data_IF_159128115192
#
_entry.id   IF_159128115192
#
_cell.length_a   1.000
_cell.length_b   1.000
_cell.length_c   1.000
_cell.angle_alpha   90.00
_cell.angle_beta   90.00
_cell.angle_gamma   90.00
#
_symmetry.space_group_name_H-M   'P 1'
#
loop_
_entity.id
_entity.type
_entity.pdbx_description
1 polymer ?
#
# COMPACT_ATOMS: atom_id res chain seq x y z
N UNK A 1 14.56 -42.20 -54.95
CA UNK A 1 15.78 -41.52 -55.84
C UNK A 1 16.68 -40.72 -55.30
N UNK A 2 17.80 -41.47 -54.44
CA UNK A 2 19.39 -40.35 -54.31
C UNK A 2 19.99 -41.86 -53.59
N UNK A 3 20.89 -42.56 -54.10
CA UNK A 3 21.24 -43.67 -53.60
C UNK A 3 23.38 -43.04 -53.50
N UNK A 4 23.55 -43.31 -51.80
CA UNK A 4 25.30 -42.89 -51.83
C UNK A 4 25.72 -42.96 -50.21
N UNK A 5 26.66 -43.51 -49.89
CA UNK A 5 27.21 -45.63 -50.01
C UNK A 5 28.08 -45.46 -48.97
N UNK A 6 27.81 -46.58 -48.16
CA UNK A 6 28.98 -47.29 -47.87
C UNK A 6 29.95 -46.17 -46.95
N UNK A 7 29.80 -47.26 -45.37
CA UNK A 7 31.23 -48.23 -44.97
C UNK A 7 31.41 -48.63 -43.28
N UNK A 8 31.25 -49.73 -43.82
CA UNK A 8 30.84 -51.50 -42.85
C UNK A 8 32.28 -51.41 -42.53
N UNK A 9 33.08 -51.50 -41.18
CA UNK A 9 34.44 -52.08 -40.98
C UNK A 9 34.29 -52.45 -39.65
N UNK A 10 34.38 -53.92 -40.13
CA UNK A 10 34.63 -54.67 -38.40
C UNK A 10 36.12 -54.67 -38.07
N UNK A 11 36.71 -54.43 -36.80
CA UNK A 11 38.31 -54.90 -36.82
C UNK A 11 38.06 -55.30 -35.36
N UNK A 12 38.27 -56.49 -35.18
CA UNK A 12 38.49 -57.30 -33.87
C UNK A 12 39.67 -57.12 -33.17
N UNK A 13 40.01 -56.39 -32.10
CA UNK A 13 41.31 -56.58 -31.43
C UNK A 13 41.54 -56.50 -30.15
N UNK A 14 41.32 -57.59 -29.31
CA UNK A 14 41.86 -58.38 -28.23
C UNK A 14 42.79 -57.88 -27.15
N UNK A 15 42.77 -58.02 -25.83
CA UNK A 15 43.61 -57.73 -24.69
C UNK A 15 43.98 -56.16 -24.49
N UNK A 16 43.97 -55.77 -23.25
CA UNK A 16 44.48 -56.32 -22.04
C UNK A 16 43.87 -55.83 -20.97
N UNK A 17 43.59 -56.48 -19.95
CA UNK A 17 43.06 -55.99 -18.30
C UNK A 17 44.70 -55.28 -18.02
N UNK A 18 44.42 -53.96 -17.48
CA UNK A 18 44.92 -52.88 -16.74
C UNK A 18 43.90 -52.38 -16.03
N UNK A 19 44.04 -52.47 -15.12
CA UNK A 19 43.10 -51.38 -13.44
C UNK A 19 44.02 -50.01 -13.84
N UNK A 20 43.37 -48.75 -13.76
CA UNK A 20 43.99 -47.58 -13.20
C UNK A 20 42.51 -47.21 -12.45
N UNK A 21 42.61 -46.93 -11.31
CA UNK A 21 41.71 -46.63 -10.57
C UNK A 21 42.25 -44.85 -10.54
N UNK A 22 41.31 -44.24 -11.15
CA UNK A 22 41.62 -42.73 -10.81
C UNK A 22 41.02 -42.25 -9.45
N UNK A 23 42.62 -41.73 -8.89
CA UNK A 23 42.61 -41.29 -7.34
C UNK A 23 41.68 -40.38 -7.71
N UNK A 24 40.82 -39.38 -7.15
CA UNK A 24 40.18 -38.60 -6.62
C UNK A 24 40.88 -38.25 -5.36
N UNK A 25 41.63 -37.12 -5.87
CA UNK A 25 42.59 -36.16 -4.73
C UNK A 25 41.76 -35.53 -3.79
N UNK A 26 41.49 -36.53 -2.69
CA UNK A 26 40.78 -35.59 -1.40
C UNK A 26 41.97 -34.44 -0.83
N UNK A 27 41.00 -33.37 -1.41
CA UNK A 27 41.76 -32.12 -0.73
C UNK A 27 41.87 -32.16 1.10
N UNK A 28 43.40 -32.04 1.42
CA UNK A 28 43.61 -32.64 2.48
C UNK A 28 43.22 -31.41 3.53
N UNK A 29 41.89 -31.04 3.47
CA UNK A 29 41.34 -30.16 4.37
C UNK A 29 40.76 -30.76 5.99
N UNK A 30 39.92 -31.78 5.91
CA UNK A 30 39.07 -32.40 7.09
C UNK A 30 39.80 -33.67 7.01
N UNK A 31 40.51 -33.03 8.50
CA UNK A 31 40.83 -34.67 8.99
C UNK A 31 39.86 -35.07 9.73
N UNK A 32 39.45 -36.05 9.57
CA UNK A 32 38.89 -36.90 10.35
C UNK A 32 39.44 -37.56 11.20
N UNK A 33 38.57 -36.99 12.62
CA UNK A 33 39.68 -37.14 13.75
C UNK A 33 38.54 -38.14 14.48
N UNK A 34 38.78 -39.44 14.02
CA UNK A 34 38.38 -40.46 14.98
C UNK A 34 38.97 -40.71 16.35
N UNK A 35 38.05 -40.40 17.17
CA UNK A 35 38.47 -40.26 18.77
C UNK A 35 38.08 -41.61 18.94
N UNK A 36 39.28 -42.28 19.40
CA UNK A 36 38.97 -43.99 19.98
C UNK A 36 38.69 -43.58 21.33
N UNK A 37 37.56 -43.75 21.79
CA UNK A 37 37.16 -43.78 23.21
C UNK A 37 37.61 -45.18 23.73
N UNK A 38 38.32 -45.08 24.78
CA UNK A 38 39.14 -46.45 24.91
C UNK A 38 37.95 -46.93 26.12
N UNK A 39 37.07 -46.20 26.71
CA UNK A 39 35.84 -46.66 27.89
C UNK A 39 34.41 -46.97 27.18
N UNK A 40 33.72 -48.19 27.38
CA UNK A 40 32.23 -48.02 26.85
C UNK A 40 31.40 -46.97 27.92
N UNK A 41 31.58 -46.06 27.94
CA UNK A 41 30.49 -45.24 28.34
C UNK A 41 29.38 -45.46 28.08
N UNK A 42 28.23 -44.99 28.46
CA UNK A 42 26.88 -45.06 27.86
C UNK A 42 26.94 -44.81 26.33
N UNK A 43 26.34 -45.11 24.83
CA UNK A 43 26.43 -44.37 23.72
C UNK A 43 25.88 -43.37 24.11
N UNK A 44 26.76 -42.14 23.59
CA UNK A 44 26.29 -40.45 23.56
C UNK A 44 24.99 -40.27 22.64
N UNK A 45 24.12 -39.75 23.82
CA UNK A 45 22.45 -40.22 23.32
C UNK A 45 22.98 -38.70 22.14
N UNK A 46 22.75 -39.00 20.57
CA UNK A 46 22.93 -37.77 19.63
C UNK A 46 21.18 -37.62 19.51
N UNK A 47 20.63 -36.91 19.28
CA UNK A 47 19.27 -36.68 18.83
C UNK A 47 19.65 -35.79 17.43
N UNK A 48 18.57 -36.66 16.42
CA UNK A 48 18.52 -35.86 15.47
C UNK A 48 16.92 -35.79 14.79
N UNK A 49 17.18 -34.18 15.26
CA UNK A 49 15.56 -33.32 14.69
C UNK A 49 15.80 -32.74 12.97
N UNK A 50 14.44 -32.33 12.63
CA UNK A 50 14.20 -31.90 11.38
C UNK A 50 13.93 -30.31 11.97
N UNK A 51 14.74 -29.60 11.52
CA UNK A 51 14.46 -28.09 11.87
C UNK A 51 14.01 -27.31 10.89
N UNK A 52 13.10 -26.55 10.59
CA UNK A 52 12.65 -25.80 9.40
C UNK A 52 13.56 -24.28 9.64
N UNK A 53 13.84 -23.78 8.54
CA UNK A 53 14.61 -22.39 8.83
C UNK A 53 13.81 -21.91 7.59
N UNK A 54 12.90 -20.81 8.11
CA UNK A 54 11.98 -19.65 7.53
C UNK A 54 13.03 -18.59 7.04
N UNK A 55 13.25 -17.84 6.01
CA UNK A 55 14.09 -16.53 5.67
C UNK A 55 13.16 -16.21 4.53
N UNK A 56 12.77 -15.04 5.11
CA UNK A 56 11.77 -13.91 4.40
C UNK A 56 12.57 -12.86 3.92
N UNK A 57 11.94 -12.29 2.37
CA UNK A 57 13.10 -11.23 2.33
C UNK A 57 12.65 -10.24 3.09
N UNK A 58 13.69 -9.26 2.67
CA UNK A 58 13.57 -7.58 3.54
C UNK A 58 12.59 -7.00 2.41
N UNK A 59 12.53 -7.08 1.01
CA UNK A 59 11.95 -6.09 0.03
C UNK A 59 10.38 -6.87 -0.29
N UNK A 60 9.66 -6.08 -0.37
CA UNK A 60 8.23 -6.46 -1.37
C UNK A 60 8.56 -5.74 -2.59
N UNK A 61 7.44 -6.56 -3.46
CA UNK A 61 7.36 -5.73 -4.71
C UNK A 61 6.80 -4.49 -4.79
N UNK A 62 7.31 -3.75 -5.90
CA UNK A 62 6.64 -2.45 -6.16
C UNK A 62 4.92 -2.61 -5.94
N UNK A 63 4.46 -1.28 -5.06
CA UNK A 63 3.21 -1.20 -5.03
C UNK A 63 2.56 -1.20 -6.15
N UNK A 64 1.06 -1.54 -6.62
CA UNK A 64 -0.20 -1.83 -7.79
C UNK A 64 -1.35 -1.16 -7.66
N UNK A 65 -1.73 -0.62 -8.21
CA UNK A 65 -3.59 -0.08 -8.37
C UNK A 65 -4.27 -1.60 -8.68
N UNK A 66 -5.53 -2.07 -7.94
CA UNK A 66 -6.50 -2.96 -8.76
C UNK A 66 -7.58 -2.09 -8.44
N UNK A 67 -8.02 -2.62 -9.59
CA UNK A 67 -9.65 -2.26 -10.20
C UNK A 67 -10.22 -2.94 -8.93
N UNK A 68 -11.88 -2.42 -9.13
CA UNK A 68 -13.21 -2.77 -8.52
C UNK A 68 -13.36 -4.02 -9.06
N UNK A 69 -13.57 -5.14 -7.89
CA UNK A 69 -13.94 -6.38 -8.38
C UNK A 69 -15.31 -6.77 -7.91
N UNK A 70 -16.36 -5.90 -7.48
CA UNK A 70 -17.73 -6.09 -7.43
C UNK A 70 -18.06 -6.59 -5.91
N UNK A 71 -17.13 -6.83 -4.64
CA UNK A 71 -17.43 -6.21 -3.38
C UNK A 71 -18.17 -5.27 -2.28
N UNK A 72 -17.93 -5.50 -1.46
CA UNK A 72 -19.52 -4.37 -0.44
C UNK A 72 -19.07 -3.71 -0.26
N UNK A 73 -17.21 -2.73 -0.48
CA UNK A 73 -16.48 -1.46 -0.55
C UNK A 73 -17.29 0.03 -1.22
N UNK A 74 -16.64 1.07 -0.90
CA UNK A 74 -16.86 2.04 -2.29
C UNK A 74 -16.11 1.96 -3.26
N UNK A 75 -16.92 1.50 -4.42
CA UNK A 75 -16.36 0.87 -5.66
C UNK A 75 -15.36 2.38 -6.30
N UNK A 76 -15.42 3.65 -5.72
CA UNK A 76 -14.54 4.84 -5.95
C UNK A 76 -13.02 4.86 -5.20
N UNK A 77 -13.51 4.55 -4.11
CA UNK A 77 -12.10 4.68 -3.03
C UNK A 77 -11.45 3.48 -2.97
N UNK A 78 -10.23 3.74 -2.90
CA UNK A 78 -8.97 2.97 -2.84
C UNK A 78 -8.46 2.74 -1.86
N UNK A 79 -8.08 1.81 -1.15
CA UNK A 79 -7.50 1.39 0.36
C UNK A 79 -6.18 1.01 0.05
N UNK A 80 -5.31 0.71 1.38
CA UNK A 80 -4.25 0.10 1.17
C UNK A 80 -4.77 -1.64 1.55
N UNK A 81 -3.76 -2.25 1.23
CA UNK A 81 -3.86 -3.72 1.45
C UNK A 81 -2.52 -4.01 1.29
N UNK A 82 -2.08 -4.67 2.20
CA UNK A 82 -0.37 -4.93 2.85
C UNK A 82 -0.13 -6.13 1.68
N UNK A 83 1.17 -6.22 1.06
CA UNK A 83 1.86 -7.44 0.31
C UNK A 83 2.40 -8.38 1.24
N UNK A 84 2.81 -9.81 0.86
CA UNK A 84 3.25 -10.71 1.30
C UNK A 84 4.73 -10.46 1.03
N UNK A 85 6.00 -10.58 1.68
CA UNK A 85 7.08 -10.91 0.75
C UNK A 85 7.50 -12.03 1.08
N UNK A 86 8.54 -12.68 0.07
CA UNK A 86 8.75 -13.93 -0.54
C UNK A 86 9.60 -14.66 0.34
N UNK A 87 9.01 -16.04 1.11
CA UNK A 87 9.58 -16.39 1.97
C UNK A 87 9.85 -18.03 1.38
N UNK A 88 10.98 -17.90 2.26
CA UNK A 88 11.77 -19.33 1.71
C UNK A 88 11.67 -20.55 2.84
N UNK A 89 11.45 -21.65 2.75
CA UNK A 89 11.67 -22.43 3.43
C UNK A 89 12.35 -23.71 2.99
N UNK A 90 13.39 -24.00 4.19
CA UNK A 90 13.99 -25.38 4.30
C UNK A 90 14.42 -25.87 5.07
N UNK A 91 14.40 -27.28 4.94
CA UNK A 91 14.64 -27.99 6.24
C UNK A 91 16.02 -28.87 6.41
N UNK A 92 16.41 -29.09 7.52
CA UNK A 92 17.50 -29.37 8.02
C UNK A 92 17.72 -30.36 8.82
N UNK A 93 18.49 -31.90 8.28
CA UNK A 93 18.80 -32.67 9.60
C UNK A 93 19.64 -31.68 10.60
N UNK A 94 19.13 -31.94 11.71
CA UNK A 94 20.37 -31.04 12.87
C UNK A 94 20.59 -32.33 14.06
N UNK A 95 21.99 -32.21 13.84
CA UNK A 95 22.22 -33.53 15.08
C UNK A 95 22.77 -32.52 16.14
N UNK A 96 22.17 -33.14 17.65
CA UNK A 96 22.52 -31.97 18.71
C UNK A 96 22.98 -33.40 19.88
N UNK A 97 24.15 -33.28 20.86
CA UNK A 97 24.95 -33.37 21.92
C UNK A 97 23.55 -33.87 22.64
N UNK A 98 24.32 -34.32 24.16
CA UNK A 98 23.33 -34.46 25.24
C UNK A 98 23.47 -32.66 25.75
N UNK A 99 23.95 -32.31 25.40
CA UNK A 99 24.07 -30.20 25.89
C UNK A 99 23.55 -29.53 25.01
N UNK A 100 22.82 -30.12 24.09
CA UNK A 100 21.95 -29.63 23.33
C UNK A 100 22.42 -28.62 22.15
N UNK A 101 23.92 -28.95 21.98
CA UNK A 101 24.56 -28.34 21.17
C UNK A 101 24.58 -28.59 19.49
N UNK A 102 24.82 -28.04 18.45
CA UNK A 102 24.72 -28.23 17.33
C UNK A 102 25.91 -28.96 16.57
N UNK A 103 25.98 -30.21 16.60
CA UNK A 103 26.89 -30.76 15.75
C UNK A 103 27.55 -31.22 14.28
N UNK A 104 26.33 -31.29 13.68
CA UNK A 104 25.81 -31.09 12.42
C UNK A 104 24.40 -30.62 12.08
N UNK A 105 24.77 -29.80 10.61
CA UNK A 105 23.49 -29.15 10.07
C UNK A 105 24.01 -29.75 8.60
N UNK A 106 22.45 -30.39 8.26
CA UNK A 106 22.69 -30.97 6.54
C UNK A 106 21.67 -30.41 5.79
N UNK A 107 21.41 -29.76 4.89
CA UNK A 107 19.97 -29.73 4.30
C UNK A 107 19.71 -30.66 3.89
N UNK A 108 17.91 -30.79 4.08
CA UNK A 108 17.44 -31.75 3.35
C UNK A 108 17.20 -31.78 1.63
N UNK A 109 17.91 -32.62 1.11
CA UNK A 109 17.93 -32.59 -0.46
C UNK A 109 16.04 -32.36 -1.18
N UNK A 110 15.66 -31.64 -1.91
CA UNK A 110 14.42 -31.37 -1.71
C UNK A 110 13.22 -30.61 -1.33
N UNK A 111 13.41 -30.41 0.12
CA UNK A 111 13.08 -29.71 1.04
C UNK A 111 12.64 -27.80 1.14
N UNK A 112 13.65 -27.63 -0.24
CA UNK A 112 13.75 -25.98 -0.22
C UNK A 112 11.93 -25.71 -0.99
N UNK A 113 11.14 -25.16 -0.58
CA UNK A 113 10.09 -24.59 -0.90
C UNK A 113 9.89 -22.84 -0.61
N UNK A 114 9.56 -22.48 -1.85
CA UNK A 114 9.60 -20.29 -2.19
C UNK A 114 8.00 -20.27 -2.08
N UNK A 115 7.21 -19.21 -0.99
CA UNK A 115 6.25 -18.68 -1.58
C UNK A 115 6.18 -17.48 -2.11
N UNK A 116 6.09 -17.32 -3.45
CA UNK A 116 6.26 -16.09 -3.98
C UNK A 116 5.80 -14.83 -3.20
N UNK A 117 6.71 -13.46 -3.62
CA UNK A 117 6.00 -12.55 -2.87
C UNK A 117 4.66 -12.13 -3.85
N UNK A 118 3.69 -11.08 -2.59
CA UNK A 118 2.21 -10.64 -3.06
C UNK A 118 2.55 -9.16 -3.12
N UNK A 119 2.64 -8.15 -3.80
CA UNK A 119 2.75 -6.41 -4.16
C UNK A 119 1.54 -6.08 -3.55
N UNK A 120 2.51 -5.59 -2.42
CA UNK A 120 0.95 -4.69 -1.56
C UNK A 120 0.47 -3.48 -2.50
N UNK A 121 -1.01 -3.09 -2.65
CA UNK A 121 -1.54 -2.73 -3.55
C UNK A 121 -2.56 -1.57 -3.05
N UNK A 122 -2.92 -0.43 -3.33
CA UNK A 122 -4.08 0.29 -3.60
C UNK A 122 -5.65 -0.37 -4.35
N UNK A 123 -5.94 -0.79 -3.72
CA UNK A 123 -7.84 -1.37 -4.19
C UNK A 123 -8.73 -1.02 -4.15
N UNK A 124 -9.60 -0.43 -5.22
CA UNK A 124 -10.53 0.19 -5.31
C UNK A 124 -11.88 -0.67 -4.44
N UNK A 125 -12.55 -0.48 -4.25
CA UNK A 125 -14.04 -1.11 -3.34
C UNK A 125 -13.78 -0.77 -2.14
N UNK A 126 -12.75 -0.02 -1.46
CA UNK A 126 -11.88 -0.07 0.20
C UNK A 126 -13.32 0.51 0.69
N UNK A 127 -12.96 0.87 2.31
CA UNK A 127 -13.59 1.72 3.18
C UNK A 127 -12.88 2.97 3.45
N UNK A 128 -13.47 3.81 3.94
CA UNK A 128 -13.15 5.17 4.83
C UNK A 128 -12.33 5.37 5.38
N UNK A 129 -10.77 4.64 5.04
CA UNK A 129 -9.54 4.90 6.20
C UNK A 129 -8.79 5.80 6.17
N UNK A 130 -7.68 5.70 7.10
CA UNK A 130 -6.78 7.13 6.61
C UNK A 130 -5.65 6.54 5.59
N UNK A 131 -4.89 7.33 4.72
CA UNK A 131 -4.55 6.80 3.62
C UNK A 131 -5.26 6.63 2.19
N UNK A 132 -6.55 5.84 2.57
CA UNK A 132 -7.00 6.02 1.50
C UNK A 132 -7.07 6.44 0.69
N UNK A 133 -7.33 6.42 -1.28
CA UNK A 133 -7.07 7.17 -2.18
C UNK A 133 -8.18 7.27 -3.35
N UNK A 134 -9.06 8.53 -3.84
CA UNK A 134 -9.56 8.56 -4.71
C UNK A 134 -9.43 9.56 -6.19
N UNK A 135 -10.25 9.58 -7.11
CA UNK A 135 -9.94 10.53 -8.31
C UNK A 135 -11.44 11.33 -8.05
N UNK A 136 -11.62 12.36 -7.81
CA UNK A 136 -12.78 13.14 -7.64
C UNK A 136 -13.19 14.14 -9.00
N UNK A 137 -14.74 13.86 -9.39
CA UNK A 137 -14.40 15.43 -10.22
C UNK A 137 -15.27 16.48 -8.95
N UNK A 138 -14.22 17.45 -9.94
CA UNK A 138 -13.98 18.37 -8.35
C UNK A 138 -15.10 19.79 -9.46
N UNK A 139 -15.71 20.49 -8.03
CA UNK A 139 -16.35 20.89 -8.88
C UNK A 139 -16.35 22.58 -7.46
N UNK A 140 -17.19 24.08 -7.94
CA UNK A 140 -17.33 24.90 -6.54
C UNK A 140 -18.31 25.23 -6.41
N UNK A 141 -18.56 25.71 -5.18
CA UNK A 141 -19.81 26.48 -4.78
C UNK A 141 -19.93 27.72 -3.79
N UNK A 142 -20.81 29.09 -4.06
CA UNK A 142 -20.86 29.63 -3.04
C UNK A 142 -21.93 29.83 -1.99
N UNK A 143 -21.69 30.70 -0.95
CA UNK A 143 -23.16 30.64 0.08
C UNK A 143 -24.06 31.34 -0.70
N UNK A 144 -24.19 31.79 -2.17
CA UNK A 144 -25.56 32.53 -2.47
C UNK A 144 -25.56 31.40 -3.82
N UNK A 145 -25.11 30.21 -3.95
CA UNK A 145 -25.64 29.06 -4.80
C UNK A 145 -27.10 28.89 -4.77
N UNK A 146 -27.68 28.36 -5.79
CA UNK A 146 -28.81 27.86 -6.44
C UNK A 146 -29.15 26.59 -5.30
N UNK A 147 -30.35 27.14 -4.23
CA UNK A 147 -30.24 26.17 -3.45
C UNK A 147 -29.72 26.41 -1.80
N UNK A 148 -29.10 27.40 -2.04
CA UNK A 148 -28.11 27.80 -0.49
C UNK A 148 -29.11 28.81 0.57
N UNK A 149 -28.81 29.12 1.24
CA UNK A 149 -29.80 30.21 1.70
C UNK A 149 -28.91 31.34 2.30
N UNK A 150 -27.70 31.98 1.63
CA UNK A 150 -27.29 32.90 1.68
C UNK A 150 -27.22 33.75 0.70
N UNK A 151 -28.22 33.31 -0.29
CA UNK A 151 -28.44 34.51 -1.26
C UNK A 151 -29.04 36.10 -0.92
N UNK A 152 -29.56 36.44 -0.13
CA UNK A 152 -30.12 37.47 0.68
C UNK A 152 -29.19 38.10 1.84
N UNK A 153 -28.72 36.94 2.43
CA UNK A 153 -28.16 37.40 4.07
C UNK A 153 -27.33 37.01 3.49
N UNK A 154 -26.15 36.79 2.89
CA UNK A 154 -24.75 37.11 2.60
C UNK A 154 -23.93 36.05 3.38
N UNK A 155 -25.00 35.38 4.34
CA UNK A 155 -24.61 33.87 5.44
C UNK A 155 -25.03 32.50 5.27
N UNK A 156 -24.64 31.63 5.09
CA UNK A 156 -24.86 30.57 5.28
C UNK A 156 -24.91 29.61 5.90
N UNK A 157 -25.34 28.39 6.44
CA UNK A 157 -24.31 27.43 7.25
C UNK A 157 -24.11 25.82 6.41
N UNK A 158 -22.94 25.74 6.62
CA UNK A 158 -23.13 24.04 6.09
C UNK A 158 -23.95 23.33 6.91
N UNK A 159 -24.17 21.73 6.20
CA UNK A 159 -24.30 20.86 6.70
C UNK A 159 -23.72 20.08 7.73
N UNK A 160 -22.45 20.34 8.20
CA UNK A 160 -21.57 20.14 9.46
C UNK A 160 -21.50 21.22 10.16
N UNK A 161 -22.07 22.21 10.29
CA UNK A 161 -22.63 23.25 11.20
C UNK A 161 -21.60 24.29 11.48
N UNK A 162 -20.52 24.44 10.15
CA UNK A 162 -20.09 25.32 10.18
C UNK A 162 -21.14 26.63 9.69
N UNK A 163 -20.71 28.06 10.06
CA UNK A 163 -21.19 29.30 9.64
C UNK A 163 -20.16 30.34 8.25
N UNK A 164 -20.77 30.28 7.28
CA UNK A 164 -19.80 30.70 6.39
C UNK A 164 -20.44 32.37 5.78
N UNK A 165 -20.17 32.73 4.94
CA UNK A 165 -20.50 34.08 4.44
C UNK A 165 -19.52 34.07 3.35
N UNK A 166 -20.15 35.33 2.18
CA UNK A 166 -19.16 35.57 1.20
C UNK A 166 -17.35 35.49 1.25
N UNK A 167 -17.11 36.27 2.18
CA UNK A 167 -15.84 36.30 2.38
C UNK A 167 -14.96 36.57 3.55
N UNK A 168 -15.97 35.58 4.45
CA UNK A 168 -15.36 34.90 5.67
C UNK A 168 -16.16 34.07 6.43
N UNK A 169 -15.47 33.27 7.25
CA UNK A 169 -16.19 31.87 8.14
C UNK A 169 -15.95 32.12 9.25
N UNK A 170 -16.85 31.51 9.97
CA UNK A 170 -16.70 31.45 11.40
C UNK A 170 -15.88 30.46 11.85
N UNK A 171 -15.28 30.79 12.78
CA UNK A 171 -13.60 29.98 13.00
C UNK A 171 -13.94 28.95 14.65
N UNK A 172 -13.80 28.05 14.20
CA UNK A 172 -13.79 26.78 16.25
C UNK A 172 -14.20 27.86 16.97
N UNK A 173 -13.24 29.08 17.03
CA UNK A 173 -12.83 29.21 18.39
C UNK A 173 -14.24 30.79 18.49
N UNK A 174 -15.32 30.20 17.17
CA UNK A 174 -16.41 31.79 17.49
C UNK A 174 -16.49 33.07 17.07
N UNK A 175 -15.09 33.37 16.36
CA UNK A 175 -14.84 34.33 15.51
C UNK A 175 -14.95 34.62 14.20
N UNK A 176 -15.40 35.37 13.34
CA UNK A 176 -15.53 35.65 12.47
C UNK A 176 -14.25 36.13 11.94
N UNK A 177 -13.36 35.28 10.64
CA UNK A 177 -12.68 36.00 9.91
C UNK A 177 -12.53 35.48 8.93
N UNK A 178 -11.60 36.56 7.60
CA UNK A 178 -12.11 37.01 6.32
C UNK A 178 -11.26 35.23 5.67
N UNK A 179 -12.00 35.08 4.47
CA UNK A 179 -11.15 34.55 3.50
C UNK A 179 -12.06 32.99 3.51
N UNK A 180 -11.63 31.72 3.01
CA UNK A 180 -13.10 30.53 2.85
C UNK A 180 -12.92 29.82 3.51
N UNK A 181 -11.83 29.38 4.54
CA UNK A 181 -11.31 28.41 5.25
C UNK A 181 -11.99 28.11 6.96
N UNK A 182 -11.65 27.40 7.22
CA UNK A 182 -12.37 26.74 8.57
C UNK A 182 -10.93 26.01 9.28
N UNK A 183 -10.99 26.68 10.63
CA UNK A 183 -9.55 25.93 11.89
C UNK A 183 -8.08 25.59 10.47
N UNK A 184 -8.19 26.48 9.60
CA UNK A 184 -7.11 26.12 8.51
C UNK A 184 -7.40 25.55 7.27
N UNK A 185 -8.44 24.96 7.38
CA UNK A 185 -8.97 24.08 6.46
C UNK A 185 -9.57 24.38 5.09
N UNK A 186 -9.39 24.69 4.04
CA UNK A 186 -10.44 24.52 3.32
C UNK A 186 -12.07 23.71 3.51
N UNK A 187 -13.16 24.53 2.92
CA UNK A 187 -14.09 23.81 3.21
C UNK A 187 -14.33 22.79 1.88
N UNK A 188 -15.07 21.69 2.58
CA UNK A 188 -15.70 20.85 1.22
C UNK A 188 -16.87 20.35 1.07
N UNK A 189 -17.98 20.36 0.12
CA UNK A 189 -18.64 18.82 0.62
C UNK A 189 -18.72 17.49 -0.72
N UNK A 190 -18.77 16.93 0.13
CA UNK A 190 -18.34 15.27 -0.23
C UNK A 190 -19.59 14.75 0.03
N UNK A 191 -19.75 13.24 -0.69
CA UNK A 191 -20.82 12.20 -0.24
C UNK A 191 -20.61 12.20 1.30
N UNK A 192 -21.62 11.22 1.28
CA UNK A 192 -22.24 11.08 2.92
C UNK A 192 -21.20 10.02 3.37
N UNK A 193 -20.66 9.01 2.66
CA UNK A 193 -19.91 7.80 3.21
C UNK A 193 -17.99 8.43 3.49
N UNK A 194 -18.41 9.59 3.16
CA UNK A 194 -16.70 10.12 3.52
C UNK A 194 -17.67 11.17 5.51
N UNK A 195 -16.78 10.45 6.21
CA UNK A 195 -17.68 11.19 7.22
C UNK A 195 -17.28 12.77 7.48
N UNK A 196 -18.13 13.91 8.22
CA UNK A 196 -17.76 14.97 8.51
C UNK A 196 -16.77 15.18 9.18
N UNK A 197 -15.96 16.34 9.15
CA UNK A 197 -14.88 16.80 9.63
C UNK A 197 -13.68 15.85 9.47
N UNK A 198 -13.79 14.79 8.34
CA UNK A 198 -12.18 14.43 7.73
C UNK A 198 -11.30 15.25 6.93
N UNK A 199 -10.51 15.11 7.19
CA UNK A 199 -9.54 16.13 6.56
C UNK A 199 -9.08 15.26 5.22
N UNK A 200 -8.50 16.09 4.03
CA UNK A 200 -8.42 15.34 2.97
C UNK A 200 -7.48 16.17 2.31
N UNK A 201 -6.17 15.91 1.92
CA UNK A 201 -5.30 16.20 1.14
C UNK A 201 -5.41 16.64 -0.52
N UNK A 202 -5.34 17.36 -1.13
CA UNK A 202 -6.40 17.29 -2.99
C UNK A 202 -5.00 18.14 -3.36
N UNK A 203 -4.68 17.00 -4.32
CA UNK A 203 -3.35 17.20 -5.03
C UNK A 203 -3.93 17.65 -7.11
N UNK A 204 -2.62 18.12 -7.25
CA UNK A 204 -2.94 18.39 -8.45
C UNK A 204 -4.42 18.81 -9.46
N UNK A 205 -4.80 19.54 -8.70
CA UNK A 205 -5.95 21.01 -9.12
C UNK A 205 -5.69 21.92 -9.55
N UNK A 206 -6.50 22.09 -10.27
CA UNK A 206 -6.49 23.60 -11.09
C UNK A 206 -7.10 25.06 -10.23
N UNK A 207 -7.38 25.16 -9.28
CA UNK A 207 -7.93 26.20 -8.13
C UNK A 207 -6.77 27.52 -8.25
N UNK A 208 -6.99 28.29 -8.26
CA UNK A 208 -5.97 29.53 -8.51
C UNK A 208 -7.01 30.76 -7.69
N UNK A 209 -6.27 31.43 -6.44
CA UNK A 209 -7.07 32.27 -6.00
C UNK A 209 -7.46 31.93 -4.11
N UNK A 210 -7.65 32.92 -3.28
CA UNK A 210 -7.80 32.85 -2.31
C UNK A 210 -6.78 31.90 -1.58
N UNK A 211 -5.65 31.92 -1.72
CA UNK A 211 -4.47 31.10 -1.55
C UNK A 211 -4.16 29.51 -2.15
N UNK A 212 -4.98 29.32 -3.19
CA UNK A 212 -4.96 28.15 -3.85
C UNK A 212 -3.78 28.83 -5.28
N UNK A 213 -3.07 27.74 -5.47
CA UNK A 213 -2.35 27.81 -6.56
C UNK A 213 -2.20 26.48 -7.11
N UNK A 214 -2.50 26.75 -8.36
CA UNK A 214 -2.89 25.48 -9.35
C UNK A 214 -1.49 24.06 -9.33
N UNK A 215 -1.22 23.33 -9.25
CA UNK A 215 -0.51 21.84 -8.70
C UNK A 215 -0.33 22.02 -7.38
N UNK A 216 -0.07 23.17 -6.61
CA UNK A 216 0.38 23.12 -4.62
C UNK A 216 -1.01 22.42 -3.91
N UNK A 217 -0.53 20.82 -3.55
CA UNK A 217 -1.67 20.71 -2.86
C UNK A 217 -1.59 21.61 -1.57
N UNK A 218 -3.50 21.35 -1.03
CA UNK A 218 -4.10 21.86 -0.09
C UNK A 218 -4.97 21.01 0.69
N UNK A 219 -5.04 21.57 1.75
CA UNK A 219 -5.93 20.43 3.24
C UNK A 219 -7.07 20.71 3.26
N UNK A 220 -8.15 20.00 3.12
CA UNK A 220 -9.64 20.19 2.95
C UNK A 220 -10.26 20.04 4.26
N UNK A 221 -11.16 20.46 4.40
CA UNK A 221 -12.48 19.46 5.80
C UNK A 221 -13.50 19.25 5.15
N UNK A 222 -14.05 18.26 5.47
CA UNK A 222 -15.48 17.92 4.97
C UNK A 222 -16.44 18.34 5.92
N UNK A 223 -17.03 19.58 5.12
CA UNK A 223 -18.20 20.02 6.15
C UNK A 223 -19.29 20.41 5.78
N UNK A 224 -19.10 19.56 4.37
CA UNK A 224 -20.63 20.04 4.07
C UNK A 224 -21.50 19.13 2.65
N UNK A 225 -22.84 18.78 2.34
CA UNK A 225 -23.43 18.15 1.40
C UNK A 225 -23.85 18.59 0.46
N UNK A 226 -24.54 18.25 -0.56
CA UNK A 226 -25.03 18.92 -1.70
C UNK A 226 -25.91 17.42 -2.01
N UNK A 227 -27.09 17.77 -2.61
CA UNK A 227 -28.43 16.58 -3.30
C UNK A 227 -27.23 16.16 -4.24
N UNK A 228 -26.54 16.74 -4.84
CA UNK A 228 -25.68 16.42 -6.46
C UNK A 228 -24.14 16.05 -6.09
N UNK A 229 -24.01 16.12 -5.26
CA UNK A 229 -22.87 15.97 -4.46
C UNK A 229 -22.61 14.68 -4.18
N UNK A 230 -22.48 13.57 -4.74
CA UNK A 230 -23.00 12.12 -4.59
C UNK A 230 -21.47 10.94 -5.70
N UNK A 231 -20.73 10.01 -4.53
CA UNK A 231 -19.96 9.36 -5.10
C UNK A 231 -18.53 10.24 -5.27
N UNK A 232 -17.86 9.90 -6.29
CA UNK A 232 -16.21 10.71 -6.40
C UNK A 232 -16.60 11.94 -6.76
N UNK A 233 -17.00 12.79 -5.95
CA UNK A 233 -17.21 14.21 -6.61
C UNK A 233 -16.96 14.98 -5.35
N UNK A 234 -16.47 15.77 -4.97
CA UNK A 234 -16.07 17.11 -4.64
C UNK A 234 -16.63 18.68 -4.97
N UNK A 235 -16.94 19.42 -3.72
CA UNK A 235 -17.65 20.44 -4.28
C UNK A 235 -16.52 21.64 -3.12
N UNK A 236 -16.12 22.58 -3.71
CA UNK A 236 -15.03 23.68 -2.89
C UNK A 236 -16.25 24.56 -2.57
N UNK A 237 -16.39 24.90 -1.70
CA UNK A 237 -16.46 26.47 -1.00
C UNK A 237 -15.79 27.37 -1.11
N UNK A 238 -16.14 28.47 -2.33
CA UNK A 238 -15.01 29.39 -2.65
C UNK A 238 -15.92 30.92 -1.97
N UNK A 239 -16.64 31.07 -1.20
CA UNK A 239 -17.07 32.24 -0.52
C UNK A 239 -18.29 32.84 -1.23
N UNK A 240 -18.43 33.69 -2.42
CA UNK A 240 -19.48 33.73 -3.65
C UNK A 240 -19.47 33.50 -4.64
N UNK A 241 -19.87 32.92 -5.29
CA UNK A 241 -20.12 32.38 -6.90
C UNK A 241 -20.97 33.17 -7.88
N UNK A 242 -20.86 34.48 -7.18
CA UNK A 242 -21.20 35.94 -8.26
C UNK A 242 -20.16 36.89 -8.27
N UNK A 243 -19.28 36.54 -7.36
CA UNK A 243 -18.22 37.50 -7.34
C UNK A 243 -16.64 36.86 -8.47
N UNK A 244 -16.71 35.67 -8.72
CA UNK A 244 -15.89 34.95 -8.65
C UNK A 244 -13.96 35.13 -8.52
N UNK A 245 -14.14 34.91 -7.49
CA UNK A 245 -12.78 35.00 -6.25
C UNK A 245 -11.69 33.74 -6.58
N UNK A 246 -12.24 32.90 -7.53
CA UNK A 246 -11.75 31.68 -8.20
C UNK A 246 -11.74 31.33 -8.93
N UNK A 247 -10.78 31.09 -9.65
CA UNK A 247 -10.50 30.37 -11.32
C UNK A 247 -10.09 29.14 -11.00
N UNK A 248 -10.40 28.01 -12.40
CA UNK A 248 -9.58 27.14 -12.61
C UNK A 248 -9.41 26.64 -13.73
N UNK A 249 -7.80 26.10 -13.66
CA UNK A 249 -7.23 25.96 -15.06
C UNK A 249 -7.20 24.38 -14.93
N UNK A 250 -8.36 24.23 -16.25
CA UNK A 250 -8.95 22.87 -16.12
C UNK A 250 -7.75 22.05 -17.07
N UNK A 251 -6.84 22.46 -17.64
CA UNK A 251 -5.95 21.65 -17.93
C UNK A 251 -4.83 21.14 -17.12
N UNK A 252 -4.70 21.33 -15.65
CA UNK A 252 -4.13 21.02 -14.94
C UNK A 252 -5.13 20.39 -13.59
N UNK A 253 -6.33 20.44 -13.62
CA UNK A 253 -7.28 20.01 -12.92
C UNK A 253 -7.67 18.36 -13.04
N UNK A 254 -6.79 17.56 -12.70
CA UNK A 254 -7.05 16.24 -12.68
C UNK A 254 -6.75 15.48 -10.66
N UNK A 255 -7.72 16.38 -10.11
CA UNK A 255 -7.22 15.59 -8.79
C UNK A 255 -7.30 14.42 -8.01
N UNK A 256 -6.08 14.23 -7.44
CA UNK A 256 -6.12 13.34 -6.57
C UNK A 256 -5.90 13.81 -5.10
N UNK A 257 -6.77 12.76 -4.11
CA UNK A 257 -7.23 12.90 -2.74
C UNK A 257 -6.28 11.62 -1.55
N UNK A 258 -6.43 12.28 -0.82
CA UNK A 258 -5.79 11.32 -0.17
C UNK A 258 -6.32 11.67 1.41
N UNK A 259 -7.04 10.69 2.34
CA UNK A 259 -7.94 10.87 3.06
C UNK A 259 -6.28 10.73 4.59
N UNK A 260 -6.44 11.94 4.90
CA UNK A 260 -5.16 12.08 5.92
C UNK A 260 -6.01 11.84 7.78
N UNK A 261 -7.22 11.96 7.75
CA UNK A 261 -7.99 12.15 8.40
C UNK A 261 -9.45 11.47 9.08
N UNK A 262 -10.15 10.49 9.20
CA UNK A 262 -11.42 10.13 9.10
C UNK A 262 -12.23 10.77 10.30
N UNK A 263 -13.19 11.24 9.38
CA UNK A 263 -14.08 12.46 11.27
C UNK A 263 -15.14 10.93 11.86
N UNK A 264 -15.58 11.87 12.37
CA UNK A 264 -16.92 10.78 13.05
C UNK A 264 -17.68 11.79 14.24
N UNK A 265 -17.90 13.29 13.86
CA UNK A 265 -19.01 13.72 15.11
C UNK A 265 -19.90 14.44 14.24
N UNK A 266 -21.08 14.94 13.91
CA UNK A 266 -22.00 16.02 13.80
C UNK A 266 -22.71 17.55 14.45
N UNK A 267 -22.56 17.90 14.01
CA UNK A 267 -22.76 19.49 14.66
C UNK A 267 -21.66 20.38 14.98
N UNK A 268 -22.32 21.82 14.88
CA UNK A 268 -21.76 23.26 14.85
C UNK A 268 -20.43 23.49 15.74
N UNK A 269 -19.82 22.08 16.30
CA UNK A 269 -18.60 22.02 17.11
C UNK A 269 -18.06 20.83 17.06
N UNK A 270 -18.42 20.21 15.98
CA UNK A 270 -17.60 18.42 16.19
C UNK A 270 -16.31 18.43 15.35
N UNK A 271 -16.41 19.72 14.82
CA UNK A 271 -14.63 19.37 13.87
C UNK A 271 -13.90 20.35 14.66
N UNK A 272 -14.21 20.49 16.09
CA UNK A 272 -13.14 21.46 16.31
C UNK A 272 -11.71 20.44 16.64
N UNK A 273 -10.80 21.04 16.35
CA UNK A 273 -9.47 20.78 15.85
C UNK A 273 -8.22 21.05 17.34
#
# INVERSE_FOLDING_TARGET
MNLKRIFFGLFMTVFTLCGCVSTVKLDAGNQLVLRTKTEIDAPDEFQVEVETVVTTSDSLPAMVYADYDGGEGIDWIASYVEGIPETTYEDFFVTRNEEGEIISKTPVLGSKRVEDAVAPMMKFGGSVTVGSEFYPRMTSYGVDCVGCGGAESGYSGTAGGASVGKHSVLQPNGEWSEGITYGGYYIVAADPSIPFCSILTIYDHGYSGEGLTPGVPFQAIVMDRGGAIRGAKLDLFIGSESEHNMSINYALNNPKVIIERVGGRSGPRSCAV
#
